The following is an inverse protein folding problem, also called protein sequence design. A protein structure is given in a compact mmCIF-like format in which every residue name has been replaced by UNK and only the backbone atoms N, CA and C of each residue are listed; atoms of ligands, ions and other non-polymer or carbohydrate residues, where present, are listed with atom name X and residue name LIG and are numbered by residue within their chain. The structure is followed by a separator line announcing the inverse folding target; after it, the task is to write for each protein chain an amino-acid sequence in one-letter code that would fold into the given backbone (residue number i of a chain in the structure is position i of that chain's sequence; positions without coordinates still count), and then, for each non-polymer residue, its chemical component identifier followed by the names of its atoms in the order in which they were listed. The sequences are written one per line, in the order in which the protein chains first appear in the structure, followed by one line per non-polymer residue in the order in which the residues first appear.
data_IF_926503579430
#
_entry.id   IF_926503579430
#
_cell.length_a   1.000
_cell.length_b   1.000
_cell.length_c   1.000
_cell.angle_alpha   90.00
_cell.angle_beta   90.00
_cell.angle_gamma   90.00
#
_symmetry.space_group_name_H-M   'P 1'
#
loop_
_entity.id
_entity.type
_entity.pdbx_description
1 polymer ?
#
# COMPACT_ATOMS: atom_id res chain seq x y z
N UNK A 1 19.25 1.74 24.47
CA UNK A 1 17.76 2.04 23.79
C UNK A 1 17.20 3.38 23.49
N UNK A 2 17.07 4.32 24.66
CA UNK A 2 16.87 5.80 24.56
C UNK A 2 17.06 6.13 23.21
N UNK A 3 18.52 6.15 23.39
CA UNK A 3 19.41 6.97 21.78
C UNK A 3 18.90 6.58 20.52
N UNK A 4 19.07 4.58 20.49
CA UNK A 4 18.56 4.03 19.39
C UNK A 4 16.76 4.55 18.64
N UNK A 5 15.80 4.81 19.52
CA UNK A 5 14.72 5.46 19.53
C UNK A 5 14.77 6.71 19.06
N UNK A 6 15.45 7.73 19.69
CA UNK A 6 15.96 9.08 19.57
C UNK A 6 16.18 9.33 17.97
N UNK A 7 17.75 8.45 17.73
CA UNK A 7 18.05 8.09 16.22
C UNK A 7 17.10 8.04 14.82
N UNK A 8 15.79 6.95 15.61
CA UNK A 8 14.88 6.46 14.45
C UNK A 8 14.06 7.60 14.06
N UNK A 9 13.70 8.64 15.05
CA UNK A 9 12.39 9.85 15.23
C UNK A 9 13.39 10.81 15.01
N UNK A 10 14.55 10.93 14.89
CA UNK A 10 15.40 11.78 14.13
C UNK A 10 15.32 11.71 12.35
N UNK A 11 15.61 10.59 12.19
CA UNK A 11 15.25 9.79 10.84
C UNK A 11 13.52 9.88 10.38
N UNK A 12 13.31 9.79 11.27
CA UNK A 12 11.50 10.47 11.03
C UNK A 12 11.39 11.74 10.43
N UNK A 13 11.98 12.54 11.18
CA UNK A 13 11.43 13.89 11.06
C UNK A 13 11.92 14.09 9.77
N UNK A 14 13.06 13.84 9.03
CA UNK A 14 14.02 14.26 8.30
C UNK A 14 13.16 13.47 7.07
N UNK A 15 11.89 13.15 6.93
CA UNK A 15 11.07 12.84 5.72
C UNK A 15 9.54 13.74 5.60
N UNK A 16 9.88 13.79 4.30
CA UNK A 16 8.42 14.57 3.97
C UNK A 16 7.49 13.65 3.75
N UNK A 17 6.82 13.46 4.91
CA UNK A 17 5.71 12.56 4.77
C UNK A 17 4.52 12.45 3.68
N UNK A 18 3.98 13.59 3.65
CA UNK A 18 2.74 14.44 2.82
C UNK A 18 3.47 14.76 1.48
N UNK A 19 4.63 14.04 1.02
CA UNK A 19 4.74 14.81 -0.37
C UNK A 19 4.10 14.56 -1.97
N UNK A 20 3.79 15.04 -2.70
CA UNK A 20 3.13 14.17 -3.71
C UNK A 20 3.62 12.87 -4.00
N UNK A 21 5.08 12.96 -4.17
CA UNK A 21 5.35 11.48 -4.33
C UNK A 21 5.16 10.21 -3.42
N UNK A 22 4.89 10.69 -1.87
CA UNK A 22 4.53 9.37 -1.32
C UNK A 22 2.69 9.55 -1.48
N UNK A 23 1.97 10.14 -1.68
CA UNK A 23 0.68 9.87 -2.31
C UNK A 23 0.52 9.01 -3.53
N UNK A 24 1.56 9.20 -4.55
CA UNK A 24 1.70 8.63 -5.89
C UNK A 24 2.15 7.71 -5.89
N UNK A 25 3.18 7.01 -4.54
CA UNK A 25 3.47 5.56 -4.44
C UNK A 25 2.43 4.84 -3.44
N UNK A 26 1.38 5.55 -2.89
CA UNK A 26 0.14 4.32 -2.70
C UNK A 26 -1.07 4.50 -3.90
N UNK A 27 -0.49 4.98 -5.06
CA UNK A 27 -1.48 4.71 -5.83
C UNK A 27 -2.90 6.06 -5.21
N UNK A 28 -2.75 6.82 -4.42
CA UNK A 28 -3.22 8.22 -4.14
C UNK A 28 -3.39 9.47 -4.95
N UNK A 29 -4.06 10.26 -5.24
CA UNK A 29 -3.76 10.97 -5.61
C UNK A 29 -3.25 12.74 -4.39
N UNK A 30 -2.24 13.17 -4.74
CA UNK A 30 -1.77 14.44 -4.01
C UNK A 30 -2.74 14.98 -3.10
N UNK A 31 -2.91 15.40 -2.11
CA UNK A 31 -3.65 16.39 -1.51
C UNK A 31 -3.27 17.81 -1.45
N UNK A 32 -4.01 18.67 -0.92
CA UNK A 32 -4.21 19.51 -1.41
C UNK A 32 -2.40 20.29 -0.31
N UNK A 33 -1.93 21.24 -0.90
CA UNK A 33 -0.36 21.48 -0.40
C UNK A 33 0.00 22.25 1.41
N UNK A 34 -1.19 22.87 1.53
CA UNK A 34 -1.23 23.81 2.89
C UNK A 34 -1.50 22.61 3.88
N UNK A 35 -3.01 21.29 3.74
CA UNK A 35 -2.82 20.66 4.24
C UNK A 35 -1.59 19.63 4.89
N UNK A 36 -1.03 19.14 3.73
CA UNK A 36 0.04 18.49 3.58
C UNK A 36 1.21 18.81 4.53
N UNK A 37 1.45 20.15 4.34
CA UNK A 37 2.27 21.24 5.08
C UNK A 37 2.17 21.41 6.58
N UNK A 38 0.58 21.39 7.12
CA UNK A 38 0.19 22.11 8.13
C UNK A 38 -0.02 20.14 9.04
N UNK A 39 0.25 19.08 8.19
CA UNK A 39 0.49 17.45 8.49
C UNK A 39 1.95 17.34 9.02
N UNK A 40 2.48 17.81 8.22
CA UNK A 40 4.50 17.40 8.15
C UNK A 40 4.81 18.23 9.31
N UNK A 41 4.22 19.15 10.10
CA UNK A 41 4.78 20.54 10.76
C UNK A 41 4.18 19.59 12.33
N UNK A 42 3.08 18.77 12.34
CA UNK A 42 2.37 18.23 13.33
C UNK A 42 3.40 16.98 13.90
N UNK A 43 3.38 16.06 12.41
CA UNK A 43 4.05 15.32 12.76
C UNK A 43 5.81 15.25 13.57
N UNK A 44 5.83 16.39 12.91
CA UNK A 44 7.86 17.15 13.28
C UNK A 44 7.56 17.69 15.01
N UNK A 45 6.42 18.40 15.18
CA UNK A 45 6.15 18.49 16.77
C UNK A 45 5.82 17.03 17.47
N UNK A 46 5.20 16.40 16.88
CA UNK A 46 4.84 15.31 17.59
C UNK A 46 6.34 14.52 18.06
N UNK A 47 6.86 13.99 16.93
CA UNK A 47 8.13 13.13 16.99
C UNK A 47 9.02 14.12 18.04
N UNK A 48 9.46 15.01 17.92
CA UNK A 48 10.10 16.09 18.63
C UNK A 48 9.54 15.81 20.29
N UNK A 49 8.35 16.11 20.71
CA UNK A 49 8.26 15.61 21.80
C UNK A 49 8.06 14.38 22.59
N UNK A 50 8.21 13.57 22.03
CA UNK A 50 8.41 11.92 21.95
C UNK A 50 10.36 11.53 22.62
N UNK A 51 11.04 12.48 21.63
CA UNK A 51 12.51 13.06 21.67
C UNK A 51 12.36 13.39 22.80
N UNK A 52 12.33 14.28 23.41
CA UNK A 52 12.10 15.01 24.93
C UNK A 52 12.06 13.98 26.04
N UNK A 53 10.79 13.25 25.87
CA UNK A 53 9.77 12.06 26.70
C UNK A 53 11.02 11.30 26.75
N UNK A 54 11.91 10.85 26.24
CA UNK A 54 12.37 9.99 25.80
C UNK A 54 14.04 10.15 26.50
N UNK A 55 14.34 11.62 26.40
CA UNK A 55 15.73 11.58 27.25
C UNK A 55 15.03 12.15 28.56
N UNK A 56 14.60 12.45 29.10
CA UNK A 56 13.46 12.27 30.42
C UNK A 56 13.22 11.18 30.95
N UNK A 57 13.16 10.14 30.02
CA UNK A 57 13.23 8.73 30.68
C UNK A 57 11.17 8.62 30.80
N UNK A 58 10.46 9.02 30.57
CA UNK A 58 9.28 9.30 30.45
C UNK A 58 8.98 7.45 30.15
N UNK A 59 7.60 7.08 30.95
CA UNK A 59 7.11 5.68 30.45
C UNK A 59 6.84 5.59 28.92
N UNK A 60 6.24 4.21 28.68
CA UNK A 60 5.42 4.02 27.27
C UNK A 60 3.65 4.43 27.50
N UNK A 61 3.28 4.20 28.98
CA UNK A 61 2.40 5.05 28.97
C UNK A 61 2.09 6.10 28.75
N UNK A 62 3.14 7.40 29.38
CA UNK A 62 3.22 8.32 28.98
C UNK A 62 3.29 8.79 27.67
N UNK A 63 4.20 8.11 27.01
CA UNK A 63 4.12 8.59 25.41
C UNK A 63 3.01 8.17 24.92
N UNK A 64 2.36 6.94 24.99
CA UNK A 64 1.00 7.06 24.67
C UNK A 64 -0.12 8.12 24.78
N UNK A 65 -0.48 8.45 26.01
CA UNK A 65 -0.74 9.82 26.28
C UNK A 65 -0.88 11.24 25.55
N UNK A 66 0.75 11.50 25.06
CA UNK A 66 1.41 12.42 23.77
C UNK A 66 0.89 11.94 22.36
N UNK A 67 0.97 10.77 21.97
CA UNK A 67 0.42 10.38 20.41
C UNK A 67 -0.83 10.37 20.49
N UNK A 68 -1.99 10.06 21.63
CA UNK A 68 -2.94 10.19 22.02
C UNK A 68 -3.74 11.38 21.69
N UNK A 69 -3.11 12.50 22.11
CA UNK A 69 -3.11 13.95 22.31
C UNK A 69 -3.05 14.46 21.05
N UNK A 70 -2.19 14.35 20.35
CA UNK A 70 -1.42 15.24 18.75
C UNK A 70 -2.65 13.99 18.38
N UNK A 71 -2.69 12.95 18.26
CA UNK A 71 -4.17 12.19 16.91
C UNK A 71 -5.08 12.60 17.01
N UNK A 72 -5.76 13.74 18.63
CA UNK A 72 -7.11 14.33 18.67
C UNK A 72 -6.77 15.62 17.97
N UNK A 73 -5.99 16.25 18.07
CA UNK A 73 -5.52 17.58 17.62
C UNK A 73 -6.15 17.60 15.78
N UNK A 74 -5.79 16.32 15.53
CA UNK A 74 -6.16 15.88 14.08
C UNK A 74 -7.89 15.97 13.68
N UNK A 75 -7.87 17.07 13.29
CA UNK A 75 -9.68 16.93 12.98
C UNK A 75 -10.07 15.68 11.81
N UNK A 76 -10.27 14.91 12.31
CA UNK A 76 -11.28 13.51 11.23
C UNK A 76 -11.98 14.34 9.99
N UNK A 77 -12.73 14.94 10.19
CA UNK A 77 -13.61 15.56 9.28
C UNK A 77 -13.48 16.47 8.83
N UNK A 78 -11.94 17.09 8.54
CA UNK A 78 -11.40 17.64 7.93
C UNK A 78 -10.82 17.22 6.86
N UNK A 79 -10.69 15.78 7.19
CA UNK A 79 -10.06 15.19 5.85
C UNK A 79 -10.63 14.12 5.32
N UNK A 80 -10.36 13.78 3.78
CA UNK A 80 -11.17 12.36 3.24
C UNK A 80 -10.57 11.68 3.79
N UNK A 81 -11.05 10.14 2.72
CA UNK A 81 -10.56 8.78 3.60
C UNK A 81 -9.11 8.60 3.16
N UNK A 82 -8.78 8.89 2.10
CA UNK A 82 -7.42 8.58 1.90
C UNK A 82 -6.01 9.33 2.34
N UNK A 83 -6.46 10.86 3.09
CA UNK A 83 -5.88 11.29 3.92
C UNK A 83 -5.74 10.72 5.36
N UNK A 84 -6.83 10.71 5.98
CA UNK A 84 -7.22 10.22 7.16
C UNK A 84 -6.44 8.82 7.40
N UNK A 85 -6.83 8.06 6.39
CA UNK A 85 -5.67 6.08 6.84
C UNK A 85 -3.95 6.80 6.54
N UNK A 86 -3.80 8.02 5.54
CA UNK A 86 -2.19 7.86 5.59
C UNK A 86 -2.12 8.61 6.76
N UNK A 87 -2.76 9.67 7.48
CA UNK A 87 -2.58 9.94 8.82
C UNK A 87 -2.42 9.11 9.78
N UNK A 88 -2.57 7.91 10.02
CA UNK A 88 -3.41 6.87 10.87
C UNK A 88 -2.51 6.35 10.68
N UNK A 89 -1.95 5.58 9.41
CA UNK A 89 -0.45 4.96 9.34
C UNK A 89 0.73 6.13 9.39
N UNK A 90 0.80 6.80 9.47
CA UNK A 90 2.07 8.07 10.05
C UNK A 90 1.77 7.89 11.71
N UNK A 91 1.00 7.91 12.28
CA UNK A 91 0.86 7.99 13.94
C UNK A 91 1.40 6.30 13.77
N UNK A 92 0.77 5.01 13.57
CA UNK A 92 1.23 3.67 14.08
C UNK A 92 2.51 3.48 13.71
N UNK A 93 3.42 4.45 12.71
CA UNK A 93 4.35 4.06 12.30
C UNK A 93 5.45 4.69 13.57
N UNK A 94 5.42 6.28 14.21
CA UNK A 94 5.96 6.80 15.09
C UNK A 94 5.51 5.53 16.64
N UNK A 95 4.52 5.11 16.41
CA UNK A 95 4.13 4.53 17.91
C UNK A 95 5.05 3.10 17.66
N UNK A 96 5.33 2.57 16.90
CA UNK A 96 6.06 1.22 16.30
C UNK A 96 7.63 1.83 17.16
N UNK A 97 7.94 2.92 16.31
CA UNK A 97 9.37 3.34 16.90
C UNK A 97 9.52 3.60 18.50
N UNK A 98 8.38 4.77 19.23
CA UNK A 98 8.33 4.48 20.54
C UNK A 98 7.64 3.11 21.38
N UNK A 99 7.70 2.10 20.88
CA UNK A 99 7.43 0.84 21.36
C UNK A 99 5.70 0.78 22.28
N UNK A 100 4.90 1.69 21.95
CA UNK A 100 3.24 1.79 22.25
C UNK A 100 2.49 1.52 21.30
N UNK A 101 1.51 0.35 21.79
CA UNK A 101 0.40 -0.08 21.12
C UNK A 101 -0.83 1.15 20.93
N UNK A 102 -1.19 1.72 19.82
CA UNK A 102 -1.93 2.70 19.82
C UNK A 102 -3.58 2.29 18.50
N UNK A 103 -3.47 0.95 17.97
CA UNK A 103 -4.26 0.40 17.40
C UNK A 103 -5.50 0.51 17.76
N UNK A 104 -6.12 0.33 18.62
CA UNK A 104 -7.34 0.89 19.19
C UNK A 104 -7.66 2.10 19.04
N UNK A 105 -6.63 3.10 19.42
CA UNK A 105 -7.33 4.36 19.20
C UNK A 105 -7.14 4.82 18.01
N UNK A 106 -5.89 4.21 16.80
CA UNK A 106 -6.11 4.57 15.41
C UNK A 106 -7.42 4.37 14.95
N UNK A 107 -8.42 3.10 15.33
CA UNK A 107 -9.21 2.14 14.69
C UNK A 107 -10.39 3.38 15.10
N UNK A 108 -10.32 3.67 16.74
CA UNK A 108 -11.17 4.52 17.20
C UNK A 108 -11.65 6.21 16.31
N UNK A 109 -10.28 6.58 16.06
CA UNK A 109 -10.05 7.80 15.36
C UNK A 109 -10.51 7.61 14.10
N UNK A 110 -10.37 6.68 13.08
CA UNK A 110 -10.87 6.45 11.91
C UNK A 110 -12.04 6.29 11.53
N UNK A 111 -12.92 5.28 12.32
CA UNK A 111 -13.87 4.72 12.13
C UNK A 111 -14.77 5.20 13.05
N UNK A 112 -14.59 5.96 14.01
CA UNK A 112 -15.28 5.77 15.52
C UNK A 112 -15.88 4.52 16.13
N UNK A 113 -16.53 4.12 16.75
CA UNK A 113 -16.69 2.89 17.61
C UNK A 113 -17.44 1.59 17.04
N UNK A 114 -17.50 2.01 15.79
CA UNK A 114 -17.86 0.47 15.12
C UNK A 114 -16.65 -0.35 14.84
N UNK A 115 -17.46 -1.70 15.89
CA UNK A 115 -16.63 -2.85 15.54
C UNK A 115 -17.04 -3.51 14.30
N UNK A 116 -15.69 -3.54 13.81
CA UNK A 116 -15.70 -4.23 12.44
C UNK A 116 -14.60 -3.94 11.50
N UNK A 117 -14.02 -2.65 11.84
CA UNK A 117 -12.81 -2.39 11.35
C UNK A 117 -11.52 -2.47 12.00
N UNK A 118 -10.97 -3.76 11.69
CA UNK A 118 -9.88 -4.11 11.73
C UNK A 118 -8.46 -3.48 11.20
N UNK A 119 -8.21 -2.26 10.91
CA UNK A 119 -6.98 -1.34 10.12
C UNK A 119 -5.83 -2.93 10.25
N UNK A 120 -5.67 -3.20 8.49
CA UNK A 120 -4.63 -3.90 8.51
C UNK A 120 -3.42 -3.10 8.11
N UNK A 121 -3.07 -2.71 9.02
CA UNK A 121 -1.89 -2.14 8.64
C UNK A 121 -0.52 -2.54 8.07
N UNK A 122 -0.75 -3.97 8.68
CA UNK A 122 0.42 -4.70 7.26
C UNK A 122 0.84 -3.78 6.50
N UNK A 123 -0.07 -3.09 5.35
CA UNK A 123 0.32 -2.74 3.74
C UNK A 123 1.20 -1.86 3.80
N UNK A 124 1.24 -1.37 5.18
CA UNK A 124 2.90 -0.16 4.50
C UNK A 124 4.25 -0.57 5.18
N UNK A 125 4.08 -1.80 5.74
CA UNK A 125 5.35 -2.73 6.38
C UNK A 125 5.91 -3.73 5.15
N UNK A 126 5.26 -3.45 4.08
CA UNK A 126 5.79 -3.91 3.04
C UNK A 126 6.43 -3.13 3.09
N UNK A 127 8.11 -3.71 2.80
CA UNK A 127 9.88 -3.37 2.47
C UNK A 127 9.29 -3.14 1.06
N UNK A 128 10.22 -1.52 0.49
CA UNK A 128 9.90 -1.10 -0.64
C UNK A 128 9.64 -2.47 -1.82
N UNK A 129 8.57 -3.02 -2.31
CA UNK A 129 8.09 -4.52 -2.98
C UNK A 129 9.56 -4.11 -3.87
N UNK A 130 10.49 -5.21 -3.82
CA UNK A 130 11.82 -5.37 -4.34
C UNK A 130 10.98 -5.56 -5.77
N UNK A 131 10.98 -5.08 -6.68
CA UNK A 131 10.91 -5.26 -8.24
C UNK A 131 12.31 -5.94 -8.87
N UNK A 132 11.52 -7.39 -8.50
CA UNK A 132 12.63 -8.37 -9.15
C UNK A 132 12.76 -8.59 -10.39
N UNK A 133 11.37 -7.93 -11.27
CA UNK A 133 11.57 -7.81 -12.70
C UNK A 133 10.03 -7.40 -13.22
N UNK A 134 10.13 -6.48 -14.52
CA UNK A 134 8.77 -6.33 -15.13
C UNK A 134 8.46 -6.90 -16.36
N UNK A 135 7.63 -7.76 -16.80
CA UNK A 135 6.76 -8.67 -17.83
C UNK A 135 6.21 -7.17 -18.91
N UNK A 136 6.36 -7.12 -19.81
CA UNK A 136 5.08 -6.81 -20.60
C UNK A 136 4.71 -7.31 -22.01
N UNK A 137 4.40 -6.98 -22.13
CA UNK A 137 3.59 -7.49 -23.44
C UNK A 137 2.40 -6.44 -24.18
N UNK A 138 2.61 -6.38 -25.28
CA UNK A 138 1.15 -5.59 -26.01
C UNK A 138 -0.17 -6.06 -25.74
N UNK A 139 -1.02 -4.79 -25.55
CA UNK A 139 -2.69 -5.35 -25.79
C UNK A 139 -2.96 -5.30 -27.30
N UNK A 140 -3.78 -6.39 -27.30
CA UNK A 140 -3.80 -7.35 -28.78
C UNK A 140 -4.91 -6.26 -29.09
N UNK A 141 -5.86 -4.88 -28.64
CA UNK A 141 -6.70 -4.80 -29.12
C UNK A 141 -6.68 -2.98 -29.20
N UNK A 142 -5.27 -2.68 -28.57
CA UNK A 142 -4.36 -0.89 -28.54
C UNK A 142 -3.58 -0.76 -28.44
N UNK A 143 -2.47 -1.71 -27.95
CA UNK A 143 -1.16 -2.38 -28.02
C UNK A 143 -0.51 -1.03 -26.89
N UNK A 144 -1.47 -0.58 -25.78
CA UNK A 144 -1.02 0.16 -24.58
C UNK A 144 0.12 -1.66 -23.79
N UNK A 145 0.90 -1.18 -23.39
CA UNK A 145 2.16 -2.14 -22.88
C UNK A 145 1.09 -2.56 -21.35
N UNK A 146 0.87 -4.01 -21.44
CA UNK A 146 0.58 -4.77 -20.19
C UNK A 146 1.62 -5.14 -19.13
N UNK A 147 1.54 -4.21 -17.98
CA UNK A 147 2.86 -4.64 -17.19
C UNK A 147 2.80 -5.31 -15.67
N UNK A 148 3.40 -6.26 -15.70
CA UNK A 148 3.48 -7.09 -14.49
C UNK A 148 4.82 -6.61 -13.59
N UNK A 149 4.48 -6.50 -12.55
CA UNK A 149 5.56 -6.42 -11.71
C UNK A 149 5.94 -7.87 -10.90
N UNK A 150 7.01 -8.79 -11.27
CA UNK A 150 7.74 -9.66 -10.35
C UNK A 150 7.94 -8.91 -9.07
N UNK A 151 7.52 -9.66 -7.80
CA UNK A 151 8.04 -9.42 -6.32
C UNK A 151 9.09 -10.55 -6.13
N UNK A 152 8.89 -12.08 -6.09
CA UNK A 152 9.03 -12.95 -5.86
C UNK A 152 9.53 -13.79 -6.79
N UNK A 153 10.12 -14.54 -7.16
CA UNK A 153 10.91 -15.71 -7.76
C UNK A 153 11.47 -16.88 -6.95
N UNK A 154 10.74 -17.91 -7.25
CA UNK A 154 11.10 -18.78 -6.59
C UNK A 154 10.36 -20.71 -7.77
N UNK A 155 11.75 -20.92 -7.70
CA UNK A 155 11.91 -22.50 -8.92
C UNK A 155 10.99 -23.64 -8.76
N UNK A 156 10.79 -23.48 -7.56
CA UNK A 156 9.56 -24.60 -6.94
C UNK A 156 8.27 -24.68 -7.79
N UNK A 157 7.87 -23.24 -7.94
CA UNK A 157 6.37 -22.86 -8.55
C UNK A 157 6.29 -22.93 -9.99
N UNK A 158 5.63 -24.04 -10.15
CA UNK A 158 4.60 -24.55 -11.62
C UNK A 158 4.75 -24.08 -12.28
N UNK A 159 4.89 -23.84 -13.84
CA UNK A 159 3.68 -23.42 -14.74
C UNK A 159 2.37 -23.77 -14.83
N UNK A 160 1.18 -23.58 -14.08
CA UNK A 160 0.71 -23.74 -13.43
C UNK A 160 -0.83 -23.07 -14.56
N UNK A 161 -0.86 -22.15 -14.96
CA UNK A 161 -1.82 -20.83 -15.42
C UNK A 161 -1.80 -20.36 -16.43
N UNK A 162 -2.68 -19.87 -17.55
CA UNK A 162 -3.53 -18.70 -18.23
C UNK A 162 -3.67 -17.74 -17.66
N UNK A 163 -3.78 -16.55 -17.78
CA UNK A 163 -4.48 -15.59 -17.48
C UNK A 163 -5.08 -14.85 -18.46
N UNK A 164 -6.51 -14.40 -18.41
CA UNK A 164 -7.10 -13.80 -19.17
C UNK A 164 -7.55 -12.29 -18.16
N UNK A 165 -7.09 -11.21 -19.08
CA UNK A 165 -7.26 -10.35 -18.54
C UNK A 165 -7.82 -9.30 -18.96
N UNK A 166 -8.63 -7.72 -18.54
CA UNK A 166 -8.68 -7.22 -19.19
C UNK A 166 -7.85 -5.73 -18.81
N UNK A 167 -7.44 -5.20 -20.18
CA UNK A 167 -6.64 -4.00 -20.30
C UNK A 167 -7.57 -3.00 -19.61
N UNK A 168 -6.84 -1.98 -18.51
CA UNK A 168 -7.20 -1.02 -18.37
C UNK A 168 -7.77 0.90 -19.08
N UNK A 169 -6.93 0.22 -20.31
CA UNK A 169 -6.46 1.52 -20.81
C UNK A 169 -8.02 1.09 -22.55
N UNK A 170 -8.26 0.52 -22.67
CA UNK A 170 -9.21 -0.15 -23.81
C UNK A 170 -10.48 -0.57 -23.08
N UNK A 171 -10.39 -1.13 -22.13
CA UNK A 171 -11.23 -2.76 -21.78
C UNK A 171 -11.12 -4.01 -22.27
N UNK A 172 -9.89 -3.94 -23.43
CA UNK A 172 -9.88 -5.40 -24.38
C UNK A 172 -9.61 -6.37 -23.58
N UNK A 173 -9.72 -7.71 -24.03
CA UNK A 173 -9.91 -8.56 -23.07
C UNK A 173 -8.30 -10.06 -23.94
N UNK A 174 -7.71 -9.75 -23.50
CA UNK A 174 -6.12 -10.43 -23.68
C UNK A 174 -5.85 -11.78 -22.46
N UNK A 175 -5.09 -12.60 -23.36
CA UNK A 175 -4.23 -13.70 -23.13
C UNK A 175 -2.97 -13.46 -22.58
N UNK A 176 -2.81 -13.58 -21.07
CA UNK A 176 -1.44 -13.72 -20.95
C UNK A 176 -0.97 -14.89 -20.07
N UNK A 177 0.75 -15.35 -20.38
CA UNK A 177 1.27 -16.22 -19.85
C UNK A 177 2.68 -15.84 -19.54
N UNK A 178 2.84 -15.98 -17.74
CA UNK A 178 3.83 -15.32 -17.21
C UNK A 178 4.65 -16.60 -17.04
N UNK A 179 4.69 -17.79 -17.29
CA UNK A 179 5.81 -19.21 -17.38
C UNK A 179 5.69 -19.66 -15.42
N UNK A 180 6.74 -20.61 -15.58
CA UNK A 180 7.12 -21.07 -13.99
C UNK A 180 7.64 -19.74 -13.26
N UNK A 181 8.15 -20.24 -12.36
CA UNK A 181 9.21 -19.27 -11.00
C UNK A 181 8.75 -17.77 -10.77
N UNK A 182 7.28 -17.55 -10.52
CA UNK A 182 6.81 -16.73 -10.49
C UNK A 182 5.94 -16.91 -8.84
N UNK A 183 6.50 -16.31 -7.93
CA UNK A 183 5.89 -16.52 -6.81
C UNK A 183 4.72 -15.67 -6.18
N UNK A 184 5.49 -14.33 -6.71
CA UNK A 184 4.28 -13.21 -6.10
C UNK A 184 4.94 -12.10 -6.97
N UNK A 185 3.38 -11.55 -7.66
CA UNK A 185 2.95 -10.76 -8.63
C UNK A 185 2.19 -9.48 -8.55
N UNK A 186 2.15 -8.82 -9.33
CA UNK A 186 1.23 -7.42 -9.09
C UNK A 186 1.35 -7.05 -10.72
N UNK A 187 -0.06 -6.68 -10.84
CA UNK A 187 -0.79 -5.85 -12.04
C UNK A 187 -0.85 -4.69 -11.76
N UNK A 188 -0.51 -3.86 -13.06
CA UNK A 188 -0.25 -2.22 -13.17
C UNK A 188 -1.08 -2.09 -13.77
N UNK A 189 -1.33 -2.29 -14.88
CA UNK A 189 -2.39 -1.00 -15.87
C UNK A 189 -2.93 -2.24 -16.67
N UNK A 190 -4.01 -3.51 -15.95
CA UNK A 190 -4.66 -4.66 -16.43
C UNK A 190 -5.58 -5.11 -14.81
N UNK A 191 -6.67 -5.71 -15.03
CA UNK A 191 -7.22 -6.73 -14.43
C UNK A 191 -7.17 -8.33 -15.04
N UNK A 192 -7.13 -9.57 -13.86
CA UNK A 192 -7.49 -10.64 -14.01
C UNK A 192 -8.69 -10.73 -13.98
N UNK A 193 -9.15 -11.63 -15.10
CA UNK A 193 -10.65 -11.68 -15.37
C UNK A 193 -10.70 -13.21 -14.94
N UNK A 194 -9.88 -14.38 -15.32
CA UNK A 194 -10.47 -15.73 -15.44
C UNK A 194 -8.90 -16.12 -15.36
N UNK A 195 -8.61 -17.27 -15.06
CA UNK A 195 -7.13 -18.04 -14.50
C UNK A 195 -7.81 -19.59 -15.61
N UNK A 196 -7.12 -19.61 -16.05
CA UNK A 196 -7.07 -21.32 -16.79
C UNK A 196 -6.30 -22.16 -16.67
N UNK A 197 -6.38 -23.14 -15.70
CA UNK A 197 -5.36 -24.08 -15.23
C UNK A 197 -4.61 -24.79 -16.76
N UNK A 198 -3.49 -24.84 -16.85
CA UNK A 198 -2.29 -25.55 -17.76
C UNK A 198 -2.68 -27.45 -17.88
N UNK A 199 -3.25 -28.06 -16.72
CA UNK A 199 -4.04 -29.17 -17.00
C UNK A 199 -4.77 -29.31 -17.64
N UNK A 200 -5.91 -28.38 -17.82
CA UNK A 200 -7.00 -28.58 -18.55
C UNK A 200 -7.15 -27.69 -19.83
N UNK A 201 -6.39 -26.93 -19.99
CA UNK A 201 -6.38 -25.89 -20.95
C UNK A 201 -4.61 -25.62 -21.63
N UNK A 202 -5.04 -26.09 -22.95
CA UNK A 202 -3.37 -25.47 -23.90
C UNK A 202 -3.49 -24.35 -24.72
N UNK A 203 -2.70 -24.22 -24.77
CA UNK A 203 -2.53 -22.60 -25.49
C UNK A 203 -4.08 -22.46 -26.54
N UNK A 204 -4.55 -23.35 -27.36
CA UNK A 204 -5.26 -22.97 -28.50
C UNK A 204 -6.50 -22.93 -27.43
N UNK A 205 -6.99 -23.90 -26.40
CA UNK A 205 -7.94 -24.05 -26.00
C UNK A 205 -8.13 -22.33 -25.32
N UNK A 206 -7.19 -22.26 -24.30
CA UNK A 206 -7.22 -21.21 -23.91
C UNK A 206 -7.22 -19.70 -24.47
N UNK A 207 -6.86 -20.00 -25.96
CA UNK A 207 -7.02 -18.79 -26.81
C UNK A 207 -8.37 -18.86 -27.32
N UNK A 208 -9.15 -19.94 -27.69
CA UNK A 208 -10.62 -19.94 -28.17
C UNK A 208 -11.32 -19.63 -26.64
N UNK A 209 -11.52 -19.55 -25.54
CA UNK A 209 -11.97 -19.18 -24.10
C UNK A 209 -11.68 -17.59 -24.28
N UNK A 210 -10.68 -17.32 -24.57
CA UNK A 210 -10.52 -15.26 -24.94
C UNK A 210 -11.67 -14.93 -26.03
N UNK A 211 -11.47 -15.33 -27.16
CA UNK A 211 -12.34 -15.25 -28.29
C UNK A 211 -13.94 -15.37 -27.80
N UNK A 212 -14.14 -16.13 -27.02
CA UNK A 212 -15.69 -16.18 -26.18
C UNK A 212 -15.97 -15.21 -25.38
N UNK A 213 -15.02 -14.71 -24.68
CA UNK A 213 -15.55 -13.84 -23.65
C UNK A 213 -15.29 -12.68 -24.78
N UNK A 214 -14.13 -12.39 -25.71
CA UNK A 214 -14.59 -10.81 -26.68
C UNK A 214 -15.83 -10.90 -27.29
N UNK A 215 -16.74 -11.54 -27.33
CA UNK A 215 -17.82 -12.13 -28.04
C UNK A 215 -19.11 -12.20 -27.38
N UNK A 216 -19.04 -12.27 -26.16
CA UNK A 216 -20.24 -12.58 -24.79
C UNK A 216 -20.10 -11.32 -23.95
N UNK A 217 -18.92 -10.81 -23.81
CA UNK A 217 -18.54 -9.64 -23.17
C UNK A 217 -18.73 -7.84 -23.41
N UNK A 218 -18.99 -7.78 -24.96
CA UNK A 218 -19.45 -7.12 -24.99
C UNK A 218 -20.07 -5.20 -24.38
#
# INVERSE_FOLDING_TARGET
MGEQLISQLRTFQARRKFANSEFELRGLMPSDSDLCTRLDELFFNCSQALIELIEQNYSLSQRKKYLKAYLKSVERKSLDTEEAEFVAEVFFELAQIVDVDIKYLLNSWLYGNLMGSLIKFSSYFRKPELVIDTLRQPCSSCLAALETVVLARNTDVPDAVFLIVRCNACGGFNLVDHGPGIAEMRFINYTSVEQLEKSEYDAERAMRRLEQLKYFRK
#
